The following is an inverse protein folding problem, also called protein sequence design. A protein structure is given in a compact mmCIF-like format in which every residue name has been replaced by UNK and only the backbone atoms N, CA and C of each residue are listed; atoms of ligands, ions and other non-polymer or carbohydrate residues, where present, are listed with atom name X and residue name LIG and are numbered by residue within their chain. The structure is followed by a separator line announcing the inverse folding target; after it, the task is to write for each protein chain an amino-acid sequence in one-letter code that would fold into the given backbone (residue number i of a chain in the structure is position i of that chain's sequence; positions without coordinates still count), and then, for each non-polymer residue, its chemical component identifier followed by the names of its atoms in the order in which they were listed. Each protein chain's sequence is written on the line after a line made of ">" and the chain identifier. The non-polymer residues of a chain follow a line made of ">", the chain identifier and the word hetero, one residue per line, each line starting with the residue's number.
data_IF_025744902474
#
_entry.id   IF_025744902474
#
_cell.length_a   1.000
_cell.length_b   1.000
_cell.length_c   1.000
_cell.angle_alpha   90.00
_cell.angle_beta   90.00
_cell.angle_gamma   90.00
#
_symmetry.space_group_name_H-M   'P 1'
#
loop_
_entity.id
_entity.type
_entity.pdbx_description
1 polymer ?
#
# COMPACT_ATOMS: atom_id res chain seq x y z
N UNK A 1 -19.21 -2.35 24.64
CA UNK A 1 -20.22 -1.63 23.09
C UNK A 1 -19.16 -2.17 22.19
N UNK A 2 -19.88 -3.74 20.99
CA UNK A 2 -19.13 -3.39 20.12
C UNK A 2 -19.50 -2.59 19.04
N UNK A 3 -18.57 -2.03 18.47
CA UNK A 3 -18.43 -0.66 17.44
C UNK A 3 -19.80 -1.22 16.31
N UNK A 4 -20.42 -0.68 15.99
CA UNK A 4 -21.23 -1.10 15.04
C UNK A 4 -20.61 -0.73 13.47
N UNK A 5 -20.03 -2.01 12.65
CA UNK A 5 -19.33 -2.17 11.53
C UNK A 5 -20.25 -2.36 9.93
N UNK A 6 -21.31 -1.95 10.25
CA UNK A 6 -22.37 -2.34 9.08
C UNK A 6 -22.05 -1.44 7.65
N UNK A 7 -21.98 -0.51 8.14
CA UNK A 7 -21.89 0.50 7.09
C UNK A 7 -20.36 0.55 6.92
N UNK A 8 -19.21 0.15 7.06
CA UNK A 8 -17.70 0.03 6.89
C UNK A 8 -17.84 -1.40 6.01
N UNK A 9 -18.53 -2.42 6.59
CA UNK A 9 -18.77 -4.04 5.87
C UNK A 9 -19.30 -3.37 4.34
N UNK A 10 -20.31 -2.96 4.33
CA UNK A 10 -21.63 -2.10 2.98
C UNK A 10 -20.52 -1.29 2.33
N UNK A 11 -19.52 -0.38 2.56
CA UNK A 11 -18.18 0.33 1.93
C UNK A 11 -17.54 -0.87 1.52
N UNK A 12 -16.60 -1.54 2.00
CA UNK A 12 -15.53 -2.42 1.87
C UNK A 12 -15.86 -3.65 0.59
N UNK A 13 -17.35 -4.37 0.97
CA UNK A 13 -18.40 -4.84 -0.26
C UNK A 13 -18.38 -3.80 -1.64
N UNK A 14 -18.91 -3.13 -1.36
CA UNK A 14 -18.76 -2.17 -2.72
C UNK A 14 -18.16 -2.09 -3.29
N UNK A 15 -16.65 -1.58 -2.90
CA UNK A 15 -15.12 -1.09 -3.20
C UNK A 15 -15.02 -2.45 -3.63
N UNK A 16 -14.59 -3.66 -3.18
CA UNK A 16 -14.31 -5.12 -3.62
C UNK A 16 -15.05 -5.48 -4.91
N UNK A 17 -16.29 -4.79 -4.74
CA UNK A 17 -16.91 -5.46 -5.93
C UNK A 17 -16.77 -4.21 -7.13
N UNK A 18 -16.17 -3.05 -6.88
CA UNK A 18 -16.28 -2.05 -7.81
C UNK A 18 -14.54 -2.32 -8.56
N UNK A 19 -13.77 -1.70 -7.09
CA UNK A 19 -12.07 -1.62 -7.79
C UNK A 19 -11.84 -3.10 -7.72
N UNK A 20 -12.49 -4.08 -6.95
CA UNK A 20 -11.69 -5.81 -7.56
C UNK A 20 -12.12 -6.18 -8.71
N UNK A 21 -12.89 -5.77 -9.12
CA UNK A 21 -13.58 -6.04 -10.34
C UNK A 21 -12.52 -5.55 -11.60
N UNK A 22 -12.38 -3.89 -11.98
CA UNK A 22 -11.52 -3.31 -12.37
C UNK A 22 -10.03 -4.00 -12.11
N UNK A 23 -9.97 -4.12 -10.82
CA UNK A 23 -8.31 -4.77 -11.10
C UNK A 23 -8.31 -6.06 -11.55
N UNK A 24 -9.47 -6.95 -11.40
CA UNK A 24 -9.03 -8.16 -11.81
C UNK A 24 -8.72 -7.90 -13.48
N UNK A 25 -10.03 -7.75 -14.29
CA UNK A 25 -10.26 -6.45 -15.70
C UNK A 25 -8.70 -6.35 -16.70
N UNK A 26 -7.70 -5.56 -15.31
CA UNK A 26 -6.77 -4.98 -15.80
C UNK A 26 -5.52 -5.63 -15.25
N UNK A 27 -5.49 -6.47 -14.97
CA UNK A 27 -4.37 -7.93 -14.56
C UNK A 27 -3.44 -6.86 -13.33
N UNK A 28 -4.42 -5.71 -12.62
CA UNK A 28 -3.49 -5.45 -11.61
C UNK A 28 -3.39 -5.86 -9.95
N UNK A 29 -2.64 -6.56 -9.61
CA UNK A 29 -2.24 -7.35 -8.44
C UNK A 29 -2.51 -6.57 -6.87
N UNK A 30 -2.02 -5.41 -6.82
CA UNK A 30 -1.52 -4.78 -5.93
C UNK A 30 -2.47 -3.10 -5.79
N UNK A 31 -3.72 -2.67 -5.34
CA UNK A 31 -4.50 -1.91 -5.36
C UNK A 31 -4.87 -0.96 -4.37
N UNK A 32 -5.26 -0.07 -4.17
CA UNK A 32 -6.16 0.53 -2.73
C UNK A 32 -7.76 0.36 -2.90
N UNK A 33 -7.72 -0.41 -1.81
CA UNK A 33 -9.44 -1.38 -1.36
C UNK A 33 -10.13 0.38 -1.11
N UNK A 34 -9.88 0.63 0.03
CA UNK A 34 -10.25 1.81 0.50
C UNK A 34 -9.64 3.16 1.24
N UNK A 35 -9.93 4.00 1.27
CA UNK A 35 -9.14 5.18 1.82
C UNK A 35 -9.99 6.65 2.49
N UNK A 36 -10.43 5.75 3.61
CA UNK A 36 -10.70 6.66 4.63
C UNK A 36 -12.53 7.13 4.03
N UNK A 37 -12.95 6.52 3.15
CA UNK A 37 -14.10 6.91 2.58
C UNK A 37 -15.53 6.89 3.75
N UNK A 38 -15.28 6.78 4.75
CA UNK A 38 -16.03 7.03 6.03
C UNK A 38 -15.64 8.18 7.19
N UNK A 39 -15.63 8.98 7.41
CA UNK A 39 -15.58 9.79 8.58
C UNK A 39 -15.14 8.77 10.14
N UNK A 40 -16.13 8.12 10.42
CA UNK A 40 -15.47 7.12 11.82
C UNK A 40 -14.31 6.06 11.87
N UNK A 41 -14.20 5.74 9.78
CA UNK A 41 -12.74 4.89 9.58
C UNK A 41 -11.81 5.39 8.98
N UNK A 42 -10.96 6.37 9.45
CA UNK A 42 -9.71 7.01 9.17
C UNK A 42 -8.43 6.24 9.11
N UNK A 43 -8.71 5.30 8.32
CA UNK A 43 -7.61 4.66 7.35
C UNK A 43 -7.95 4.02 6.02
N UNK A 44 -6.65 3.33 5.06
CA UNK A 44 -6.27 3.07 4.13
C UNK A 44 -6.06 1.56 4.22
N UNK A 45 -6.78 1.07 2.43
CA UNK A 45 -6.83 -0.54 2.95
C UNK A 45 -5.71 -1.04 1.55
N UNK A 46 -5.25 -1.15 1.30
CA UNK A 46 -4.17 -1.63 0.36
C UNK A 46 -4.04 -2.95 -0.07
N UNK A 47 -4.34 -3.68 -0.99
CA UNK A 47 -3.88 -4.98 -1.07
C UNK A 47 -2.59 -5.57 -1.82
N UNK A 48 -2.03 -6.42 -1.03
CA UNK A 48 -1.35 -6.82 -2.39
C UNK A 48 -0.85 -8.16 -2.20
N UNK A 49 -1.61 -8.40 -3.44
CA UNK A 49 -2.11 -10.29 -3.67
C UNK A 49 -2.99 -10.62 -2.78
N UNK A 50 -2.32 -11.96 -1.93
CA UNK A 50 -2.76 -12.25 -1.37
C UNK A 50 -2.56 -11.43 0.33
N UNK A 51 -2.05 -10.79 0.42
CA UNK A 51 -1.64 -9.84 2.01
C UNK A 51 -2.87 -8.57 1.76
N UNK A 52 -3.04 -8.11 3.09
CA UNK A 52 -3.45 -6.96 3.36
C UNK A 52 -3.01 -5.86 3.91
N UNK A 53 -2.31 -4.70 3.42
CA UNK A 53 -1.75 -3.73 4.18
C UNK A 53 -2.60 -2.69 4.72
N UNK A 54 -3.20 -2.63 6.01
CA UNK A 54 -3.76 -1.08 6.72
C UNK A 54 -2.41 -0.42 6.71
N UNK A 55 -2.87 1.06 6.49
CA UNK A 55 -2.37 2.38 7.02
C UNK A 55 -3.61 3.07 7.73
N UNK A 56 -3.28 3.24 9.03
CA UNK A 56 -4.07 3.59 10.46
C UNK A 56 -3.92 5.09 10.52
N UNK A 57 -4.56 5.88 10.07
CA UNK A 57 -4.13 7.43 10.75
C UNK A 57 -4.69 7.73 11.64
N UNK A 58 -3.67 8.69 12.76
CA UNK A 58 -3.65 9.04 13.70
C UNK A 58 -5.37 9.97 14.12
N UNK A 59 -5.65 9.54 14.85
CA UNK A 59 -7.32 10.17 15.53
C UNK A 59 -7.35 11.47 16.00
N UNK A 60 -8.17 12.19 16.04
CA UNK A 60 -8.07 13.57 16.78
C UNK A 60 -8.01 13.34 18.31
N UNK A 61 -6.80 13.96 19.07
CA UNK A 61 -6.64 13.67 20.80
C UNK A 61 -8.08 14.07 21.23
N UNK A 62 -9.23 14.56 21.27
CA UNK A 62 -10.50 15.18 21.13
C UNK A 62 -11.28 13.71 21.16
N UNK A 63 -10.93 12.38 20.86
CA UNK A 63 -11.51 11.40 20.49
C UNK A 63 -11.34 9.98 21.97
N UNK A 64 -12.16 9.56 22.39
CA UNK A 64 -11.93 8.52 23.23
C UNK A 64 -11.03 7.57 23.00
N UNK A 65 -9.81 6.90 23.36
CA UNK A 65 -9.00 5.70 23.24
C UNK A 65 -9.77 4.69 23.22
N UNK A 66 -10.64 4.50 23.96
CA UNK A 66 -11.65 2.87 23.83
C UNK A 66 -12.22 3.15 23.13
N UNK A 67 -12.73 4.54 22.58
CA UNK A 67 -13.53 4.42 21.04
C UNK A 67 -12.41 3.95 19.73
N UNK A 68 -11.41 4.44 20.09
CA UNK A 68 -10.26 4.37 19.05
C UNK A 68 -10.21 2.99 18.40
N UNK A 69 -9.48 1.92 19.99
CA UNK A 69 -9.46 0.60 19.71
C UNK A 69 -10.79 -0.01 19.11
N UNK A 70 -11.79 -0.10 19.86
CA UNK A 70 -13.14 -0.79 19.50
C UNK A 70 -13.47 -0.06 17.98
N UNK A 71 -13.17 0.97 17.26
CA UNK A 71 -13.10 1.50 15.89
C UNK A 71 -11.84 0.35 15.16
N UNK A 72 -10.94 -0.04 15.96
CA UNK A 72 -9.62 -0.81 15.13
C UNK A 72 -10.18 -2.10 15.20
N UNK A 73 -10.70 -2.74 16.31
CA UNK A 73 -11.04 -4.28 15.89
C UNK A 73 -12.30 -4.61 15.43
N UNK A 74 -12.84 -3.47 15.46
CA UNK A 74 -14.21 -2.79 13.97
C UNK A 74 -13.41 -3.47 12.65
N UNK A 75 -12.96 -2.63 12.84
CA UNK A 75 -11.85 -2.42 11.10
C UNK A 75 -10.95 -3.82 10.96
N UNK A 76 -11.11 -4.84 11.65
CA UNK A 76 -10.09 -5.51 11.44
C UNK A 76 -11.24 -7.24 11.10
N UNK A 77 -12.00 -7.05 11.78
CA UNK A 77 -13.37 -7.97 11.75
C UNK A 77 -14.17 -8.07 11.05
N UNK A 78 -14.32 -6.27 10.23
CA UNK A 78 -14.90 -5.92 8.86
C UNK A 78 -13.95 -6.43 7.63
N UNK A 79 -12.95 -6.14 7.89
CA UNK A 79 -12.19 -6.87 6.85
C UNK A 79 -11.76 -8.23 6.31
N UNK A 80 -11.57 -9.21 8.08
CA UNK A 80 -11.88 -10.14 7.79
C UNK A 80 -13.03 -10.97 7.00
N UNK A 81 -13.81 -10.38 7.56
CA UNK A 81 -15.27 -11.19 6.94
C UNK A 81 -15.18 -10.83 5.39
N UNK A 82 -15.23 -9.75 5.19
CA UNK A 82 -15.56 -9.05 3.77
C UNK A 82 -14.19 -9.67 2.50
N UNK A 83 -13.45 -9.97 3.15
CA UNK A 83 -11.96 -10.09 1.87
C UNK A 83 -12.04 -11.94 2.27
N UNK A 84 -12.91 -12.47 3.15
CA UNK A 84 -12.67 -13.57 3.30
C UNK A 84 -11.22 -14.25 3.73
N UNK A 85 -10.35 -13.69 4.52
CA UNK A 85 -8.90 -13.96 5.13
C UNK A 85 -8.99 -14.02 6.31
N UNK A 86 -8.06 -14.72 6.66
CA UNK A 86 -7.54 -14.83 8.15
C UNK A 86 -6.45 -13.49 8.62
N UNK A 87 -6.83 -13.49 10.31
CA UNK A 87 -6.13 -12.35 10.45
C UNK A 87 -4.31 -12.38 10.10
N UNK A 88 -3.67 -13.43 10.08
CA UNK A 88 -2.58 -13.13 9.78
C UNK A 88 -1.93 -12.89 8.71
N UNK A 89 -2.98 -12.45 7.59
CA UNK A 89 -2.43 -12.20 6.38
C UNK A 89 -2.30 -10.37 6.23
N UNK A 90 -3.24 -9.86 7.34
CA UNK A 90 -3.37 -8.18 7.85
C UNK A 90 -2.14 -7.81 8.67
N UNK A 91 -1.36 -6.92 8.07
CA UNK A 91 -0.56 -5.89 8.96
C UNK A 91 -1.12 -4.76 8.75
N UNK A 92 -1.05 -3.84 9.93
CA UNK A 92 -1.75 -2.91 10.12
C UNK A 92 0.01 -1.94 10.88
N UNK A 93 -0.29 -0.65 10.55
CA UNK A 93 0.52 -0.02 10.44
C UNK A 93 -0.14 1.69 11.08
N UNK A 94 0.46 2.10 12.41
CA UNK A 94 -0.36 3.29 12.63
C UNK A 94 0.90 4.78 12.03
N UNK A 95 0.41 5.44 11.40
CA UNK A 95 0.88 6.84 10.96
C UNK A 95 0.86 7.86 12.02
N UNK A 96 1.71 7.77 12.98
CA UNK A 96 1.90 9.23 13.20
C UNK A 96 2.89 9.83 12.31
N UNK A 97 2.77 11.43 12.71
CA UNK A 97 3.21 12.73 12.11
C UNK A 97 5.18 12.19 12.82
N UNK A 98 5.70 11.33 12.20
CA UNK A 98 6.97 11.61 12.75
C UNK A 98 7.83 13.26 11.95
N UNK A 99 8.20 13.44 12.66
CA UNK A 99 9.08 15.09 12.53
C UNK A 99 10.62 14.46 12.87
N UNK A 100 11.23 15.50 12.04
CA UNK A 100 12.74 15.17 11.49
C UNK A 100 13.20 13.77 11.19
N UNK A 101 14.46 13.48 11.94
CA UNK A 101 15.28 12.63 11.15
C UNK A 101 15.17 10.73 10.94
N UNK A 102 13.64 11.02 11.80
CA UNK A 102 13.50 9.57 12.28
C UNK A 102 12.48 8.91 11.05
N UNK A 103 12.09 9.95 9.95
CA UNK A 103 11.37 9.31 8.89
C UNK A 103 12.17 8.15 8.10
N UNK A 104 13.12 7.70 8.02
CA UNK A 104 13.73 6.25 7.66
C UNK A 104 14.49 5.36 8.28
N UNK A 105 13.89 5.35 9.64
CA UNK A 105 14.29 4.06 10.67
C UNK A 105 13.22 3.10 9.85
N UNK A 106 13.90 1.90 10.24
CA UNK A 106 13.17 0.54 10.31
C UNK A 106 12.21 0.41 11.24
N UNK A 107 10.77 0.08 11.50
CA UNK A 107 9.93 0.08 12.57
C UNK A 107 9.94 -1.32 12.73
N UNK A 108 10.09 -2.04 12.02
CA UNK A 108 10.16 -3.37 12.86
C UNK A 108 11.17 -4.29 11.53
N UNK A 109 11.82 -5.51 12.53
CA UNK A 109 13.09 -6.06 11.49
C UNK A 109 12.39 -7.62 11.09
N UNK A 110 11.55 -7.81 10.65
CA UNK A 110 11.17 -8.91 10.48
C UNK A 110 11.85 -9.62 8.93
N UNK A 111 12.34 -8.74 8.34
CA UNK A 111 13.15 -8.78 7.02
C UNK A 111 12.17 -9.68 5.84
N UNK A 112 10.82 -9.18 6.02
CA UNK A 112 9.85 -10.29 5.14
C UNK A 112 9.26 -9.88 4.28
N UNK A 113 10.36 -9.69 3.05
CA UNK A 113 10.22 -9.00 1.75
C UNK A 113 9.50 -10.25 1.09
N UNK A 114 8.67 -9.37 0.06
CA UNK A 114 7.83 -10.68 -0.81
C UNK A 114 7.60 -10.05 -2.10
N UNK A 115 7.20 -10.65 -3.09
CA UNK A 115 7.63 -10.13 -4.79
C UNK A 115 5.90 -10.31 -5.21
N UNK A 116 5.45 -9.11 -5.88
CA UNK A 116 4.25 -8.87 -6.20
C UNK A 116 4.61 -8.40 -8.04
N UNK A 117 3.40 -8.21 -8.32
CA UNK A 117 3.89 -8.13 -9.76
C UNK A 117 2.93 -6.94 -10.18
N UNK A 118 3.46 -5.94 -11.16
CA UNK A 118 2.97 -4.92 -11.74
C UNK A 118 3.18 -4.68 -13.59
N UNK A 119 2.31 -5.34 -13.76
CA UNK A 119 2.51 -5.71 -15.40
C UNK A 119 3.63 -6.27 -15.73
N UNK A 120 4.55 -5.97 -16.35
CA UNK A 120 5.47 -7.02 -16.56
C UNK A 120 7.08 -6.64 -15.19
N UNK A 121 6.88 -6.00 -14.50
CA UNK A 121 7.87 -5.77 -13.45
C UNK A 121 7.02 -6.84 -12.14
N UNK A 122 8.22 -7.70 -11.63
CA UNK A 122 8.46 -8.25 -10.18
C UNK A 122 8.86 -7.23 -9.42
N UNK A 123 8.02 -6.65 -8.11
CA UNK A 123 8.92 -5.98 -7.10
C UNK A 123 8.88 -6.41 -6.01
N UNK A 124 9.46 -6.36 -5.72
CA UNK A 124 10.17 -6.71 -3.92
C UNK A 124 9.26 -5.43 -3.07
N UNK A 125 8.35 -5.95 -1.94
CA UNK A 125 7.80 -5.71 -1.25
C UNK A 125 7.60 -5.63 0.06
N UNK A 126 7.57 -4.90 1.41
CA UNK A 126 7.32 -5.15 2.91
C UNK A 126 6.75 -4.37 3.57
N UNK A 127 5.69 -5.28 4.15
CA UNK A 127 4.63 -4.54 4.51
C UNK A 127 4.72 -4.39 5.74
N UNK A 128 5.85 -4.35 6.73
CA UNK A 128 6.11 -4.24 8.71
C UNK A 128 7.31 -3.67 8.48
N UNK A 129 8.67 -3.83 7.65
CA UNK A 129 9.74 -3.42 8.33
C UNK A 129 10.03 -1.56 8.35
N UNK A 130 9.48 -1.09 7.23
CA UNK A 130 9.56 0.57 6.76
C UNK A 130 7.94 1.53 6.84
N UNK A 131 8.24 2.57 6.58
CA UNK A 131 6.54 3.49 6.77
C UNK A 131 5.91 3.23 5.75
N UNK A 132 6.43 2.71 4.43
CA UNK A 132 6.07 2.79 3.20
C UNK A 132 6.35 1.48 2.92
N UNK A 133 5.86 0.81 2.06
CA UNK A 133 5.74 -0.88 1.56
C UNK A 133 7.09 -0.86 0.58
N UNK A 134 7.89 -0.22 0.28
CA UNK A 134 8.40 -0.35 -0.81
C UNK A 134 7.61 0.16 -2.21
N UNK A 135 6.44 0.11 -2.43
CA UNK A 135 5.76 0.42 -3.74
C UNK A 135 4.70 1.70 -3.39
N UNK A 136 4.72 3.02 -3.63
CA UNK A 136 3.66 3.91 -4.20
C UNK A 136 2.31 2.97 -5.34
N UNK A 137 1.34 2.53 -5.01
CA UNK A 137 0.39 2.24 -5.75
C UNK A 137 -0.45 3.29 -6.83
N UNK A 138 -0.07 4.51 -6.34
CA UNK A 138 -0.85 5.64 -7.41
C UNK A 138 0.17 5.93 -8.12
N UNK A 139 1.32 6.00 -8.16
CA UNK A 139 2.33 5.74 -9.57
C UNK A 139 2.17 4.82 -10.43
N UNK A 140 1.38 4.15 -10.29
CA UNK A 140 1.06 2.88 -11.34
C UNK A 140 1.34 3.55 -12.74
N UNK A 141 0.38 4.44 -12.75
CA UNK A 141 0.26 5.16 -14.02
C UNK A 141 1.52 5.70 -14.61
N UNK A 142 2.52 5.98 -14.03
CA UNK A 142 3.19 6.87 -14.26
C UNK A 142 4.73 5.83 -14.91
N UNK A 143 4.47 4.82 -13.59
CA UNK A 143 5.17 3.85 -14.17
C UNK A 143 4.82 2.93 -15.55
N UNK A 144 3.96 2.68 -16.00
CA UNK A 144 3.26 2.65 -17.24
C UNK A 144 3.72 3.03 -18.51
N UNK A 145 3.78 4.23 -18.43
CA UNK A 145 3.95 5.46 -19.09
C UNK A 145 5.57 5.48 -20.05
N UNK A 146 6.27 5.39 -18.77
CA UNK A 146 7.97 5.17 -18.34
C UNK A 146 8.01 3.59 -19.38
N UNK A 147 7.54 2.97 -19.07
CA UNK A 147 7.73 1.19 -19.69
C UNK A 147 7.22 1.15 -20.88
N UNK A 148 6.38 2.16 -21.67
CA UNK A 148 6.01 2.53 -22.52
C UNK A 148 6.71 2.94 -23.51
N UNK A 149 7.63 4.23 -22.89
CA UNK A 149 8.40 5.03 -23.73
C UNK A 149 10.30 4.97 -23.59
N UNK A 150 10.22 4.35 -22.88
CA UNK A 150 12.18 3.84 -22.27
C UNK A 150 13.04 3.46 -23.71
N UNK A 151 11.82 2.59 -24.67
CA UNK A 151 12.68 1.77 -26.01
C UNK A 151 14.28 2.42 -26.31
N UNK A 152 15.01 2.12 -26.29
CA UNK A 152 16.14 2.84 -27.40
C UNK A 152 16.47 4.01 -25.91
N UNK A 153 16.02 4.70 -24.77
CA UNK A 153 16.60 5.49 -23.86
C UNK A 153 17.60 5.20 -22.49
N UNK A 154 18.49 6.44 -22.41
CA UNK A 154 19.02 6.39 -21.20
C UNK A 154 18.08 6.89 -20.22
N UNK A 155 17.75 6.33 -19.39
CA UNK A 155 16.94 6.88 -18.49
C UNK A 155 17.34 7.23 -17.33
N UNK A 156 17.04 8.68 -16.31
CA UNK A 156 17.49 8.95 -14.98
C UNK A 156 16.37 8.99 -14.22
N UNK A 157 16.67 8.57 -12.93
CA UNK A 157 15.55 8.62 -11.99
C UNK A 157 16.14 8.96 -10.77
N UNK A 158 15.52 10.39 -10.31
CA UNK A 158 16.12 10.82 -9.47
C UNK A 158 15.16 10.58 -7.86
N UNK A 159 15.65 10.39 -6.53
CA UNK A 159 14.84 10.24 -5.57
C UNK A 159 14.25 8.79 -5.94
N UNK A 160 15.08 7.72 -5.99
CA UNK A 160 14.22 6.80 -6.99
C UNK A 160 13.91 6.05 -5.74
N UNK A 161 14.12 5.86 -4.43
CA UNK A 161 13.63 4.85 -3.30
C UNK A 161 13.75 3.99 -3.81
N UNK A 162 12.76 2.80 -4.10
CA UNK A 162 13.66 1.22 -4.45
C UNK A 162 13.41 0.69 -5.49
N UNK A 163 13.70 2.53 -6.78
CA UNK A 163 13.96 1.96 -8.23
C UNK A 163 12.68 1.50 -8.79
N UNK A 164 11.66 0.79 -8.26
CA UNK A 164 10.28 1.12 -9.11
C UNK A 164 10.61 1.64 -10.71
N UNK A 165 10.23 2.60 -10.78
CA UNK A 165 10.55 3.31 -12.32
C UNK A 165 11.27 2.84 -13.21
N UNK A 166 12.81 3.02 -12.17
CA UNK A 166 13.81 2.29 -12.97
C UNK A 166 13.47 0.56 -13.33
N UNK A 167 12.72 -0.28 -13.00
CA UNK A 167 12.23 -1.40 -13.44
C UNK A 167 11.56 -1.34 -14.46
N UNK A 168 10.76 -0.62 -14.59
CA UNK A 168 9.58 -0.34 -15.61
C UNK A 168 10.37 0.13 -16.72
N UNK A 169 11.33 0.76 -16.71
CA UNK A 169 12.08 1.75 -17.55
C UNK A 169 13.73 0.75 -18.25
N UNK A 170 14.22 -0.53 -17.24
CA UNK A 170 14.36 -1.31 -17.95
C UNK A 170 14.08 -2.33 -18.84
N UNK A 171 12.78 -2.86 -18.21
CA UNK A 171 11.54 -3.68 -19.12
C UNK A 171 10.75 -3.42 -19.92
N UNK A 172 10.93 -1.58 -20.57
CA UNK A 172 10.50 -1.05 -21.19
C UNK A 172 12.06 -0.90 -22.53
N UNK A 173 13.17 -1.47 -22.09
CA UNK A 173 14.16 -1.25 -23.13
C UNK A 173 14.43 -0.33 -23.13
N UNK A 174 14.89 0.19 -21.74
CA UNK A 174 16.20 1.25 -21.79
C UNK A 174 17.17 0.94 -21.99
N UNK A 175 18.74 1.82 -23.23
CA UNK A 175 19.59 0.99 -23.17
C UNK A 175 20.10 1.54 -22.03
N UNK A 176 20.40 2.08 -20.53
CA UNK A 176 20.68 2.02 -19.36
C UNK A 176 19.39 3.38 -18.91
N UNK A 177 20.09 2.94 -17.27
CA UNK A 177 19.59 3.32 -16.15
C UNK A 177 20.27 3.98 -15.20
N UNK A 178 20.43 5.22 -14.72
CA UNK A 178 20.89 6.06 -13.61
C UNK A 178 19.65 5.64 -12.35
N UNK A 179 19.74 5.15 -10.94
CA UNK A 179 19.08 5.71 -10.22
C UNK A 179 19.99 6.24 -8.84
N UNK A 180 19.38 7.22 -8.58
CA UNK A 180 20.05 7.88 -7.27
C UNK A 180 19.22 8.23 -6.00
N UNK A 181 19.41 8.13 -5.08
CA UNK A 181 18.76 8.07 -3.93
C UNK A 181 19.31 8.39 -2.97
N UNK A 182 18.79 9.26 -1.71
CA UNK A 182 19.82 9.77 -0.50
C UNK A 182 20.03 8.81 0.49
N UNK A 183 19.10 7.52 0.13
CA UNK A 183 18.58 6.72 0.99
C UNK A 183 19.69 5.54 1.22
N UNK A 184 20.40 4.64 1.97
CA UNK A 184 21.08 3.78 1.65
C UNK A 184 20.56 2.36 1.64
N UNK A 185 19.57 2.42 1.95
CA UNK A 185 18.29 1.22 2.31
C UNK A 185 17.87 0.65 0.95
#
# INVERSE_FOLDING_TARGET
>A
MMTDITDLKNRLEKNLRVLGKWAQQQGIECYRLYDADLPEFAFAVDLYGERVHIAEYQAPAKIDPAKVEARREGMLLALQEVLNVPARVLTIKSRERQRGSKQYEVEDNQGKFFSVREGRAKLYVNLTDYLDTGLFLDHRAIRRFIFERARGKRFLNLFCYTGTASVHAALGGATSSLSIDMSNT
#
